data_IF_410184547115
#
_entry.id   IF_410184547115
#
_cell.length_a   1.000
_cell.length_b   1.000
_cell.length_c   1.000
_cell.angle_alpha   90.00
_cell.angle_beta   90.00
_cell.angle_gamma   90.00
#
_symmetry.space_group_name_H-M   'P 1'
#
loop_
_entity.id
_entity.type
_entity.pdbx_description
1 polymer ?
#
# COMPACT_ATOMS: atom_id res chain seq x y z
N UNK A 1 19.27 17.29 9.26
CA UNK A 1 18.39 16.52 9.27
C UNK A 1 18.40 15.36 10.13
N UNK A 2 16.73 15.53 10.83
CA UNK A 2 16.37 14.05 11.56
C UNK A 2 15.50 13.30 10.73
N UNK A 3 16.39 12.12 11.06
CA UNK A 3 15.69 10.93 10.57
C UNK A 3 13.75 10.50 10.98
N UNK A 4 12.86 10.64 10.45
CA UNK A 4 11.90 10.65 11.23
C UNK A 4 10.71 8.79 10.88
N UNK A 5 11.35 8.65 9.57
CA UNK A 5 10.77 7.19 9.12
C UNK A 5 12.19 6.43 8.51
N UNK A 6 12.18 5.06 8.55
CA UNK A 6 12.57 4.13 7.68
C UNK A 6 11.57 2.83 7.68
N UNK A 7 11.88 2.39 6.17
CA UNK A 7 11.11 1.30 6.17
C UNK A 7 11.99 0.19 5.30
N UNK A 8 12.29 -0.94 6.22
CA UNK A 8 13.33 -1.94 5.37
C UNK A 8 12.29 -2.63 4.49
N UNK A 9 13.01 -3.59 3.88
CA UNK A 9 12.31 -4.44 2.56
C UNK A 9 13.70 -5.48 2.41
N UNK A 10 13.87 -6.43 3.10
CA UNK A 10 14.27 -7.73 2.72
C UNK A 10 13.94 -8.39 1.36
N UNK A 11 14.57 -8.21 0.63
CA UNK A 11 15.10 -9.23 -0.86
C UNK A 11 15.78 -10.71 -0.44
N UNK A 12 15.35 -11.59 -0.79
CA UNK A 12 15.67 -12.95 -1.00
C UNK A 12 17.36 -13.16 -1.91
N UNK A 13 17.60 -11.81 -2.78
CA UNK A 13 19.02 -12.00 -2.94
C UNK A 13 19.85 -11.10 -2.03
N UNK A 14 19.40 -11.20 -0.59
CA UNK A 14 20.30 -10.37 0.42
C UNK A 14 20.30 -9.14 0.23
N UNK A 15 19.90 -7.95 -0.41
CA UNK A 15 20.09 -6.73 -0.67
C UNK A 15 18.76 -6.14 0.16
N UNK A 16 19.74 -5.56 0.76
CA UNK A 16 18.56 -4.50 1.85
C UNK A 16 18.08 -3.07 1.49
N UNK A 17 16.37 -3.44 0.76
CA UNK A 17 16.03 -1.97 0.09
C UNK A 17 15.22 -1.03 1.50
N UNK A 18 15.45 0.11 1.34
CA UNK A 18 14.61 0.96 2.12
C UNK A 18 14.46 2.14 1.44
N UNK A 19 13.26 3.05 2.47
CA UNK A 19 12.52 4.17 2.22
C UNK A 19 12.95 4.91 3.71
N UNK A 20 13.51 6.20 3.27
CA UNK A 20 13.83 6.80 4.77
C UNK A 20 13.12 7.95 4.47
N UNK A 21 12.70 8.81 5.36
CA UNK A 21 12.47 10.46 5.63
C UNK A 21 13.22 11.07 6.19
N UNK A 22 13.72 12.13 6.21
CA UNK A 22 14.22 12.96 6.86
C UNK A 22 13.52 14.44 7.02
N UNK A 23 13.63 15.19 7.83
CA UNK A 23 13.25 16.62 8.14
C UNK A 23 14.15 17.35 8.44
N UNK A 24 14.51 18.49 7.84
CA UNK A 24 15.35 19.97 8.51
C UNK A 24 13.97 20.77 9.48
N UNK A 25 14.00 20.93 10.88
CA UNK A 25 13.06 21.91 11.38
C UNK A 25 13.20 23.39 10.83
N UNK A 26 11.95 24.19 10.54
CA UNK A 26 12.04 25.26 10.41
C UNK A 26 13.14 26.40 11.06
N UNK A 27 13.93 26.74 10.04
CA UNK A 27 14.96 27.80 11.16
C UNK A 27 14.71 29.63 11.00
N UNK A 28 15.50 30.11 11.28
CA UNK A 28 15.37 31.43 11.14
C UNK A 28 17.65 31.72 10.75
N UNK A 29 17.37 32.28 9.10
CA UNK A 29 18.46 32.61 8.20
C UNK A 29 19.18 33.85 9.04
N UNK A 30 20.18 33.97 8.40
CA UNK A 30 21.43 35.01 8.85
C UNK A 30 20.79 36.74 8.98
N UNK A 31 19.98 36.88 8.45
CA UNK A 31 19.35 37.77 7.93
C UNK A 31 17.97 38.08 8.46
N UNK A 32 17.58 36.85 9.61
CA UNK A 32 16.41 37.58 10.56
C UNK A 32 15.21 36.89 9.54
N UNK A 33 14.84 36.38 8.48
CA UNK A 33 13.76 35.79 8.30
C UNK A 33 13.79 34.43 8.53
N UNK A 34 12.64 33.52 8.30
CA UNK A 34 11.85 32.54 8.91
C UNK A 34 12.12 31.68 7.40
N UNK A 35 12.80 30.51 7.86
CA UNK A 35 13.12 29.66 6.78
C UNK A 35 12.16 27.93 6.65
N UNK A 36 11.39 28.03 6.03
CA UNK A 36 10.58 27.02 6.20
C UNK A 36 11.54 25.51 6.21
N UNK A 37 10.68 24.11 7.17
CA UNK A 37 11.16 22.96 6.63
C UNK A 37 11.36 22.45 5.64
N UNK A 38 12.93 21.38 5.55
CA UNK A 38 13.07 20.51 4.55
C UNK A 38 12.41 19.31 4.94
N UNK A 39 12.64 18.66 3.84
CA UNK A 39 11.97 17.27 3.30
C UNK A 39 13.14 16.67 2.92
N UNK A 40 13.74 15.20 3.10
CA UNK A 40 14.49 14.35 2.71
C UNK A 40 13.96 13.25 2.61
N UNK A 41 13.44 12.80 1.07
CA UNK A 41 12.92 11.59 1.05
C UNK A 41 13.80 10.72 0.42
N UNK A 42 14.21 9.63 0.62
CA UNK A 42 15.40 8.62 0.29
C UNK A 42 15.20 7.18 0.10
N UNK A 43 15.30 7.02 -1.28
CA UNK A 43 15.12 5.63 -1.67
C UNK A 43 16.14 4.69 -1.87
N UNK A 44 16.87 3.67 -1.67
CA UNK A 44 17.85 2.86 -1.54
C UNK A 44 16.79 1.64 -2.22
N UNK A 45 17.34 1.32 -3.42
CA UNK A 45 17.03 -0.16 -4.06
C UNK A 45 18.18 -1.25 -3.59
N UNK A 46 19.07 -0.66 -2.76
CA UNK A 46 20.18 -2.46 -2.41
C UNK A 46 21.19 -2.02 -3.73
N UNK A 47 20.98 -1.61 -4.67
CA UNK A 47 22.17 -1.21 -5.63
C UNK A 47 22.80 0.69 -5.98
N UNK A 48 21.38 1.30 -5.71
CA UNK A 48 21.29 2.69 -6.33
C UNK A 48 20.39 3.48 -4.91
N UNK A 49 20.77 4.54 -4.90
CA UNK A 49 20.29 5.45 -3.75
C UNK A 49 19.98 6.96 -4.38
N UNK A 50 18.76 7.19 -4.81
CA UNK A 50 18.13 8.06 -4.57
C UNK A 50 17.60 9.26 -3.70
N UNK A 51 17.86 10.50 -3.80
CA UNK A 51 17.25 11.14 -2.58
C UNK A 51 16.47 12.91 -3.85
N UNK A 52 15.49 12.70 -2.83
CA UNK A 52 14.78 14.09 -3.27
C UNK A 52 14.32 14.69 -1.88
N UNK A 53 14.81 16.06 -2.71
CA UNK A 53 14.54 16.93 -1.50
C UNK A 53 13.54 17.78 -1.45
N UNK A 54 12.00 18.04 -1.10
CA UNK A 54 11.24 18.60 -0.84
C UNK A 54 10.79 19.67 0.06
N UNK A 55 10.65 20.87 -0.87
CA UNK A 55 9.85 22.10 0.50
C UNK A 55 8.64 21.58 0.94
N UNK A 56 8.21 22.24 2.34
CA UNK A 56 6.60 22.19 3.06
C UNK A 56 5.84 21.63 2.10
N UNK A 57 5.38 23.09 1.00
CA UNK A 57 4.18 22.57 0.09
C UNK A 57 4.48 21.31 -0.98
N UNK A 58 5.75 20.94 -1.47
CA UNK A 58 6.14 20.11 -2.14
C UNK A 58 5.48 18.26 -1.75
N UNK A 59 5.83 18.40 -0.09
CA UNK A 59 5.81 17.32 0.83
C UNK A 59 4.65 16.94 1.15
N UNK A 60 3.26 18.44 1.64
CA UNK A 60 2.07 18.29 1.54
C UNK A 60 1.27 17.77 0.37
N UNK A 61 1.63 18.26 -0.48
CA UNK A 61 1.15 17.83 -2.04
C UNK A 61 1.69 16.34 -2.24
N UNK A 62 2.52 15.95 -1.97
CA UNK A 62 3.16 14.18 -1.61
C UNK A 62 1.61 13.68 -0.69
N UNK A 63 2.21 13.92 0.43
CA UNK A 63 0.98 13.48 1.13
C UNK A 63 -0.44 13.82 0.88
N UNK A 64 -1.19 14.44 0.54
CA UNK A 64 -2.60 14.28 0.11
C UNK A 64 -2.41 13.52 -1.02
N UNK A 65 -1.29 13.08 -1.76
CA UNK A 65 -2.21 12.33 -3.09
C UNK A 65 -1.63 11.12 -2.73
N UNK A 66 -0.31 11.02 -1.80
CA UNK A 66 -0.59 9.74 -1.55
C UNK A 66 -1.36 8.86 -0.53
N UNK A 67 -2.25 9.50 0.27
CA UNK A 67 -4.08 9.81 1.15
C UNK A 67 -4.88 9.07 0.26
N UNK A 68 -4.93 10.02 -0.97
CA UNK A 68 -6.05 9.48 -1.88
C UNK A 68 -5.90 8.72 -2.74
N UNK A 69 -4.90 8.07 -2.80
CA UNK A 69 -4.45 6.62 -3.77
C UNK A 69 -4.95 5.78 -3.01
N UNK A 70 -4.14 5.51 -1.55
CA UNK A 70 -4.18 4.64 -0.72
C UNK A 70 -5.94 4.67 -0.35
N UNK A 71 -6.51 4.93 -0.54
CA UNK A 71 -7.89 5.26 0.23
C UNK A 71 -9.06 4.50 -1.49
N UNK A 72 -8.24 4.70 -2.38
CA UNK A 72 -8.73 4.30 -3.92
C UNK A 72 -8.48 2.58 -3.78
N UNK A 73 -7.01 2.51 -3.45
CA UNK A 73 -7.09 1.40 -3.19
C UNK A 73 -7.45 0.28 -2.75
N UNK A 74 -7.89 0.97 -1.42
CA UNK A 74 -8.47 0.13 -0.01
C UNK A 74 -9.83 -0.10 -0.53
N UNK A 75 -10.66 0.86 -1.73
CA UNK A 75 -11.85 0.59 -1.94
C UNK A 75 -11.88 -0.73 -2.48
N UNK A 76 -10.93 -0.78 -3.88
CA UNK A 76 -10.42 -1.34 -4.76
C UNK A 76 -10.76 -2.80 -4.46
N UNK A 77 -9.78 -3.19 -3.47
CA UNK A 77 -9.38 -4.02 -2.59
C UNK A 77 -10.81 -4.92 -1.99
N UNK A 78 -11.89 -3.86 -1.53
CA UNK A 78 -12.67 -4.47 -0.79
C UNK A 78 -13.65 -5.07 -2.03
N UNK A 79 -14.01 -4.26 -2.72
CA UNK A 79 -14.62 -4.97 -4.13
C UNK A 79 -13.81 -6.18 -4.11
N UNK A 80 -13.06 -6.12 -4.83
CA UNK A 80 -12.28 -7.46 -5.04
C UNK A 80 -12.58 -8.92 -4.23
N UNK A 81 -12.51 -8.17 -2.70
CA UNK A 81 -12.48 -9.31 -1.75
C UNK A 81 -13.99 -9.66 -1.68
N UNK A 82 -15.65 -8.64 -1.99
CA UNK A 82 -16.47 -9.03 -1.92
C UNK A 82 -16.94 -9.84 -3.37
N UNK A 83 -16.54 -9.36 -4.60
CA UNK A 83 -16.70 -10.61 -5.88
C UNK A 83 -16.09 -11.84 -5.41
N UNK A 84 -14.89 -12.02 -4.93
CA UNK A 84 -14.44 -13.09 -4.44
C UNK A 84 -15.18 -13.77 -3.61
N UNK A 85 -16.07 -13.78 -2.57
CA UNK A 85 -16.17 -14.20 -1.72
C UNK A 85 -18.05 -14.59 -2.03
N UNK A 86 -18.80 -13.81 -3.06
CA UNK A 86 -20.25 -13.76 -3.64
C UNK A 86 -19.69 -15.03 -4.50
N UNK A 87 -18.72 -15.17 -5.53
CA UNK A 87 -18.35 -16.30 -6.70
C UNK A 87 -17.63 -17.65 -5.68
N UNK A 88 -17.12 -17.51 -4.37
CA UNK A 88 -16.75 -18.55 -4.25
C UNK A 88 -18.56 -19.38 -3.40
N UNK A 89 -19.42 -18.24 -2.73
CA UNK A 89 -20.82 -18.71 -2.07
C UNK A 89 -21.56 -19.23 -3.19
N UNK A 90 -21.39 -18.89 -4.44
CA UNK A 90 -22.44 -19.31 -5.38
C UNK A 90 -21.81 -20.62 -6.17
N UNK A 91 -20.55 -20.71 -5.79
CA UNK A 91 -19.83 -22.03 -6.39
C UNK A 91 -20.05 -23.17 -5.91
N UNK A 92 -20.17 -22.80 -3.94
CA UNK A 92 -20.57 -23.83 -3.05
C UNK A 92 -21.75 -24.34 -3.16
N UNK A 93 -22.89 -23.22 -3.51
CA UNK A 93 -24.41 -23.50 -3.65
C UNK A 93 -24.28 -24.60 -4.77
N UNK A 94 -23.58 -24.34 -5.67
CA UNK A 94 -24.20 -25.11 -7.12
C UNK A 94 -23.81 -26.48 -6.91
N UNK A 95 -22.55 -26.56 -6.28
CA UNK A 95 -21.98 -27.72 -6.09
C UNK A 95 -22.95 -28.74 -4.98
N UNK A 96 -23.39 -27.74 -3.79
CA UNK A 96 -24.56 -28.39 -3.38
C UNK A 96 -25.83 -28.64 -3.88
N UNK A 97 -26.43 -28.42 -4.99
CA UNK A 97 -27.18 -28.54 -6.16
C UNK A 97 -27.16 -29.73 -6.62
N UNK A 98 -25.37 -29.93 -7.28
CA UNK A 98 -25.13 -31.03 -7.97
C UNK A 98 -25.17 -32.48 -7.28
N UNK A 99 -25.14 -32.10 -5.87
CA UNK A 99 -24.66 -33.31 -5.05
C UNK A 99 -26.19 -33.79 -4.75
N UNK A 100 -27.54 -32.79 -4.62
CA UNK A 100 -28.74 -33.89 -4.62
C UNK A 100 -29.73 -33.96 -5.57
N UNK A 101 -28.91 -33.75 -6.95
CA UNK A 101 -30.05 -34.37 -8.04
C UNK A 101 -29.04 -35.36 -8.43
N UNK A 102 -28.30 -35.88 -8.07
CA UNK A 102 -27.37 -37.56 -8.14
C UNK A 102 -27.75 -38.23 -7.53
N UNK A 103 -28.23 -37.85 -6.07
CA UNK A 103 -29.21 -39.06 -5.04
C UNK A 103 -30.34 -39.04 -5.02
N UNK A 104 -31.12 -38.08 -6.09
CA UNK A 104 -32.59 -38.34 -6.50
C UNK A 104 -32.99 -38.74 -7.97
N UNK A 105 -31.66 -39.16 -8.54
CA UNK A 105 -31.87 -40.31 -9.40
C UNK A 105 -31.33 -41.68 -9.14
N UNK A 106 -30.98 -42.26 -8.54
CA UNK A 106 -30.65 -43.34 -7.34
C UNK A 106 -31.70 -44.14 -6.56
N UNK A 107 -32.71 -43.06 -6.25
CA UNK A 107 -33.59 -43.74 -5.97
C UNK A 107 -35.11 -44.07 -6.40
N UNK A 108 -35.49 -43.98 -7.87
CA UNK A 108 -36.74 -44.33 -8.68
C UNK A 108 -36.70 -45.37 -9.58
N UNK A 109 -35.07 -45.78 -9.40
CA UNK A 109 -35.22 -47.53 -9.62
C UNK A 109 -34.79 -48.68 -8.83
N UNK A 110 -35.91 -48.88 -7.89
CA UNK A 110 -35.98 -50.26 -7.35
C UNK A 110 -37.68 -50.65 -7.35
#
# INVERSE_FOLDING_TARGET
MKRVLRIPRFTKDGKTKTLELFVDSPTVNDKGFPQEAKFLLVIDDGNNRVAFQLNQSEAALLYHRLNYVLNEAAKEYIELEEKNRKNYEEKKSKAKEEEKEEDFTFEEEE
#
